data_IF_829068360803
#
_entry.id   IF_829068360803
#
_cell.length_a   1.000
_cell.length_b   1.000
_cell.length_c   1.000
_cell.angle_alpha   90.00
_cell.angle_beta   90.00
_cell.angle_gamma   90.00
#
_symmetry.space_group_name_H-M   'P 1'
#
loop_
_entity.id
_entity.type
_entity.pdbx_description
1 polymer ?
#
# COMPACT_ATOMS: atom_id res chain seq x y z
N UNK A 1 14.08 24.14 33.58
CA UNK A 1 13.50 24.27 32.59
C UNK A 1 14.58 23.61 31.31
N UNK A 2 13.51 22.47 30.93
CA UNK A 2 13.31 21.38 29.92
C UNK A 2 13.68 22.14 28.84
N UNK A 3 14.70 21.75 28.09
CA UNK A 3 15.18 22.52 26.57
C UNK A 3 14.46 21.41 25.41
N UNK A 4 13.90 21.65 24.37
CA UNK A 4 12.95 21.13 24.02
C UNK A 4 14.51 20.14 23.25
N UNK A 5 14.50 19.05 22.89
CA UNK A 5 15.36 18.73 21.40
C UNK A 5 14.85 19.40 20.41
N UNK A 6 16.03 20.25 19.48
CA UNK A 6 15.42 20.34 18.16
C UNK A 6 16.19 19.78 16.62
N UNK A 7 15.48 19.32 16.06
CA UNK A 7 16.08 19.04 14.84
C UNK A 7 15.79 19.64 13.70
N UNK A 8 16.43 19.49 12.76
CA UNK A 8 16.70 20.42 11.65
C UNK A 8 17.10 20.13 10.02
N UNK A 9 16.64 20.62 9.08
CA UNK A 9 17.29 19.44 7.68
C UNK A 9 17.73 21.33 6.79
N UNK A 10 17.95 20.52 5.98
CA UNK A 10 18.65 21.26 4.47
C UNK A 10 18.11 20.32 3.63
N UNK A 11 17.08 20.23 2.38
CA UNK A 11 16.88 19.95 1.27
C UNK A 11 17.35 20.45 0.36
N UNK A 12 17.35 19.58 -0.97
CA UNK A 12 17.27 20.04 -2.55
C UNK A 12 16.56 19.32 -3.90
N UNK A 13 16.15 20.14 -4.08
CA UNK A 13 15.10 18.93 -5.51
C UNK A 13 13.35 19.53 -4.42
N UNK A 14 12.56 18.89 -5.66
CA UNK A 14 11.43 18.79 -5.38
C UNK A 14 11.32 17.28 -6.06
N UNK A 15 10.19 16.70 -5.65
CA UNK A 15 8.96 15.44 -5.85
C UNK A 15 9.89 14.17 -5.81
N UNK A 16 10.25 13.35 -6.86
CA UNK A 16 10.81 12.26 -6.76
C UNK A 16 12.71 12.39 -6.64
N UNK A 17 12.69 13.87 -6.76
CA UNK A 17 14.52 14.38 -6.80
C UNK A 17 14.72 15.51 -5.55
N UNK A 18 13.85 15.44 -4.80
CA UNK A 18 14.12 15.82 -3.49
C UNK A 18 15.02 15.29 -2.69
N UNK A 19 16.10 15.98 -2.11
CA UNK A 19 17.12 14.95 -1.62
C UNK A 19 17.58 15.58 -0.20
N UNK A 20 17.90 15.22 0.57
CA UNK A 20 18.51 15.80 2.34
C UNK A 20 20.25 16.43 1.88
N UNK A 21 20.23 17.52 2.22
CA UNK A 21 21.54 17.71 2.02
C UNK A 21 22.13 18.22 3.66
N UNK A 22 21.59 17.78 4.99
CA UNK A 22 22.68 17.99 6.05
C UNK A 22 21.03 18.03 7.19
N UNK A 23 21.32 17.16 7.64
CA UNK A 23 20.40 17.20 9.36
C UNK A 23 21.61 17.75 10.31
N UNK A 24 20.59 18.72 11.59
CA UNK A 24 21.25 18.93 12.90
C UNK A 24 20.38 19.01 14.41
N UNK A 25 21.21 18.59 15.26
CA UNK A 25 20.02 18.79 16.49
C UNK A 25 20.26 20.10 17.38
N UNK A 26 20.03 20.32 18.54
CA UNK A 26 20.26 21.28 19.54
C UNK A 26 21.40 20.43 20.62
N UNK A 27 21.41 19.26 20.51
CA UNK A 27 22.03 18.44 21.39
C UNK A 27 23.71 17.58 21.11
N UNK A 28 24.16 18.31 19.70
CA UNK A 28 25.44 18.12 19.24
C UNK A 28 25.46 16.62 19.04
N UNK A 29 24.87 15.50 19.27
CA UNK A 29 25.28 14.64 18.36
C UNK A 29 24.68 14.03 17.40
N UNK A 30 24.17 15.09 16.68
CA UNK A 30 23.71 14.87 15.26
C UNK A 30 23.50 16.58 14.77
N UNK A 31 24.84 16.13 13.56
CA UNK A 31 25.48 16.78 12.70
C UNK A 31 25.99 16.55 11.46
N UNK A 32 25.14 16.10 10.44
CA UNK A 32 25.18 14.86 9.18
C UNK A 32 25.08 16.02 7.68
N UNK A 33 25.91 15.59 7.01
CA UNK A 33 26.12 16.58 5.49
C UNK A 33 26.12 15.35 4.42
N UNK A 34 24.99 15.40 3.33
CA UNK A 34 25.03 14.43 2.63
C UNK A 34 25.31 15.00 0.85
N UNK A 35 26.81 14.45 0.81
CA UNK A 35 26.69 14.64 -0.69
C UNK A 35 26.08 13.01 -1.90
N UNK A 36 25.15 13.74 -2.71
CA UNK A 36 24.99 12.98 -3.73
C UNK A 36 25.69 12.82 -4.94
N UNK A 37 25.76 11.48 -5.25
CA UNK A 37 26.84 11.58 -6.33
C UNK A 37 26.30 10.06 -7.25
N UNK A 38 25.35 10.28 -8.25
CA UNK A 38 24.70 9.02 -9.06
C UNK A 38 24.17 8.31 -8.13
N UNK A 39 24.56 6.84 -8.33
CA UNK A 39 23.97 5.92 -7.23
C UNK A 39 24.70 6.38 -5.73
N UNK A 40 25.62 6.85 -5.15
CA UNK A 40 26.35 7.26 -3.83
C UNK A 40 25.79 8.59 -3.27
N UNK A 41 25.65 7.72 -1.79
CA UNK A 41 25.19 9.23 -0.87
C UNK A 41 26.32 9.08 -0.17
N UNK A 42 27.21 10.00 -0.28
CA UNK A 42 28.24 9.95 1.20
C UNK A 42 27.34 10.61 1.98
N UNK A 43 27.69 10.56 3.65
CA UNK A 43 27.47 10.70 5.05
C UNK A 43 28.18 11.42 5.41
N UNK A 44 28.63 12.76 5.66
CA UNK A 44 29.76 13.06 6.56
C UNK A 44 29.34 13.75 7.75
N UNK A 45 29.73 13.03 9.09
CA UNK A 45 29.48 13.39 10.35
C UNK A 45 30.16 14.61 11.15
N UNK A 46 29.56 14.55 11.89
CA UNK A 46 30.40 16.13 12.82
C UNK A 46 31.62 16.05 12.61
N UNK A 47 32.16 15.15 13.09
CA UNK A 47 33.81 14.44 13.61
C UNK A 47 34.76 14.47 12.14
N UNK A 48 33.72 14.55 10.97
CA UNK A 48 34.30 14.37 9.81
C UNK A 48 34.79 13.34 9.20
N UNK A 49 34.15 12.07 9.97
CA UNK A 49 34.55 10.58 9.58
C UNK A 49 32.78 10.82 8.44
N UNK A 50 32.93 9.81 7.30
CA UNK A 50 32.46 9.43 6.22
C UNK A 50 31.81 8.18 6.55
N UNK A 51 30.51 7.79 5.70
CA UNK A 51 30.01 6.80 5.57
C UNK A 51 28.97 6.59 4.03
N UNK A 52 29.70 5.89 3.28
CA UNK A 52 29.12 5.65 1.91
C UNK A 52 28.00 4.38 1.69
N UNK A 53 26.94 5.07 1.35
CA UNK A 53 25.62 4.25 0.36
C UNK A 53 25.58 3.93 -1.19
N UNK A 54 25.47 2.76 -1.63
CA UNK A 54 25.31 3.04 -2.90
C UNK A 54 23.70 2.08 -3.39
N UNK A 55 23.57 2.50 -3.71
CA UNK A 55 22.01 2.24 -4.40
C UNK A 55 21.90 2.22 -6.10
N UNK A 56 20.92 0.88 -6.23
CA UNK A 56 20.95 0.77 -7.74
C UNK A 56 19.31 0.06 -8.18
N UNK A 57 18.53 1.23 -8.52
CA UNK A 57 17.10 0.80 -9.43
C UNK A 57 16.22 0.92 -7.99
N UNK A 58 16.98 2.33 -7.19
CA UNK A 58 16.09 2.57 -5.64
C UNK A 58 16.46 1.36 -4.10
N UNK A 59 17.10 0.12 -4.96
CA UNK A 59 17.35 -0.48 -3.72
C UNK A 59 18.95 -0.51 -3.16
N UNK A 60 18.80 -0.34 -1.58
CA UNK A 60 20.45 -0.52 -1.45
C UNK A 60 21.65 -1.56 -1.36
N UNK A 61 22.54 -1.58 -2.22
CA UNK A 61 23.02 -2.41 -2.71
C UNK A 61 24.56 -2.29 -1.56
N UNK A 62 24.85 -1.75 -1.07
CA UNK A 62 26.42 -1.53 -0.49
C UNK A 62 26.00 -0.59 0.93
N UNK A 63 26.31 -0.42 2.17
CA UNK A 63 27.04 0.06 2.83
C UNK A 63 28.79 0.13 3.17
N UNK A 64 29.34 1.03 3.22
CA UNK A 64 30.99 1.75 4.05
C UNK A 64 30.54 2.21 4.83
N UNK A 65 31.39 1.49 6.11
CA UNK A 65 31.39 2.41 7.01
C UNK A 65 32.46 3.47 7.31
N UNK A 66 32.30 4.15 8.53
CA UNK A 66 33.75 5.08 8.89
C UNK A 66 35.18 4.50 8.86
N UNK A 67 35.26 3.00 9.30
CA UNK A 67 36.46 2.32 8.68
C UNK A 67 36.70 1.69 7.77
N UNK A 68 35.67 1.77 7.05
CA UNK A 68 35.76 1.42 5.14
C UNK A 68 35.21 0.16 5.54
N UNK A 69 34.53 -0.87 6.01
CA UNK A 69 34.09 -1.84 6.57
C UNK A 69 32.77 -2.15 6.03
N UNK A 70 32.71 -3.05 4.66
CA UNK A 70 31.46 -2.74 3.72
C UNK A 70 30.68 -3.88 3.84
N UNK A 71 29.67 -3.53 3.84
CA UNK A 71 28.29 -5.02 3.85
C UNK A 71 27.62 -4.61 2.59
N UNK A 72 27.32 -5.56 1.84
CA UNK A 72 26.58 -5.69 0.64
C UNK A 72 25.18 -6.25 0.63
N UNK A 73 23.96 -6.07 0.05
CA UNK A 73 22.69 -6.81 0.11
C UNK A 73 22.07 -7.66 -1.41
N UNK A 74 21.51 -8.30 -0.75
CA UNK A 74 20.89 -9.21 -2.21
C UNK A 74 19.14 -9.11 -1.69
N UNK A 75 18.39 -9.24 -3.03
CA UNK A 75 17.08 -8.84 -2.73
C UNK A 75 16.13 -10.06 -3.69
N UNK A 76 15.05 -10.22 -3.23
CA UNK A 76 14.31 -11.24 -4.10
C UNK A 76 13.38 -10.20 -5.29
N UNK A 77 12.94 -10.94 -6.09
CA UNK A 77 11.66 -10.04 -7.02
C UNK A 77 10.48 -9.00 -6.79
N UNK A 78 10.39 -8.95 -5.18
CA UNK A 78 9.46 -8.14 -3.96
C UNK A 78 10.64 -6.79 -4.18
N UNK A 79 11.77 -6.79 -3.83
CA UNK A 79 12.20 -6.36 -3.09
C UNK A 79 12.61 -6.51 -1.95
N UNK A 80 12.79 -7.10 -1.33
CA UNK A 80 12.42 -7.44 -0.10
C UNK A 80 14.67 -8.12 0.40
N UNK A 81 14.96 -7.73 1.31
CA UNK A 81 16.32 -8.33 1.40
C UNK A 81 16.15 -9.54 1.66
N UNK A 82 16.97 -10.31 1.11
CA UNK A 82 17.21 -11.56 1.12
C UNK A 82 18.25 -12.44 1.58
N UNK A 83 19.65 -11.57 1.52
CA UNK A 83 21.12 -11.72 1.98
C UNK A 83 21.39 -10.36 2.41
N UNK A 84 22.19 -10.48 3.61
CA UNK A 84 23.14 -9.45 3.84
C UNK A 84 24.29 -10.23 4.42
N UNK A 85 25.48 -9.53 3.94
CA UNK A 85 26.53 -10.40 4.17
C UNK A 85 27.40 -8.68 4.71
N UNK A 86 28.39 -9.63 5.70
CA UNK A 86 29.05 -8.73 6.28
C UNK A 86 30.17 -8.40 5.51
N UNK A 87 31.63 -7.19 6.04
CA UNK A 87 32.68 -6.96 6.18
C UNK A 87 33.35 -8.55 5.55
N UNK A 88 33.92 -9.17 6.73
CA UNK A 88 34.17 -10.42 6.67
C UNK A 88 33.94 -11.82 5.31
N UNK A 89 32.64 -11.42 4.71
CA UNK A 89 32.06 -11.71 3.71
C UNK A 89 30.72 -13.21 4.49
N UNK A 90 30.77 -12.66 5.70
CA UNK A 90 29.36 -13.58 6.57
C UNK A 90 28.18 -13.33 5.99
N UNK A 91 27.04 -14.35 5.86
CA UNK A 91 25.96 -14.07 5.12
C UNK A 91 24.84 -14.16 6.10
N UNK A 92 24.33 -13.30 6.25
CA UNK A 92 22.92 -13.75 7.08
C UNK A 92 21.45 -14.07 5.97
N UNK A 93 21.13 -15.01 5.90
CA UNK A 93 20.32 -15.27 5.19
C UNK A 93 18.67 -14.84 5.88
N UNK A 94 17.92 -14.07 5.28
CA UNK A 94 16.40 -13.63 5.70
C UNK A 94 15.22 -14.34 4.68
N UNK A 95 14.40 -15.58 5.41
CA UNK A 95 13.20 -15.80 4.95
C UNK A 95 12.27 -15.41 5.82
N UNK A 96 11.28 -15.09 4.59
CA UNK A 96 9.84 -14.61 4.92
C UNK A 96 9.03 -15.07 4.82
N UNK A 97 8.48 -16.15 5.83
CA UNK A 97 7.34 -16.60 5.75
C UNK A 97 6.28 -15.78 6.44
N UNK A 98 5.27 -15.81 5.73
CA UNK A 98 4.24 -14.70 5.66
C UNK A 98 4.60 -13.40 5.58
N UNK A 99 4.36 -12.33 4.43
CA UNK A 99 4.11 -11.61 4.17
C UNK A 99 3.60 -10.36 5.25
N UNK A 100 4.54 -10.22 6.31
CA UNK A 100 3.93 -8.78 7.18
C UNK A 100 4.84 -7.57 6.49
N UNK A 101 4.30 -6.87 5.81
CA UNK A 101 4.99 -5.80 5.09
C UNK A 101 5.82 -4.99 5.79
N UNK A 102 6.52 -5.12 6.51
CA UNK A 102 7.32 -4.85 7.95
C UNK A 102 7.71 -5.93 8.52
N UNK A 103 9.01 -6.17 8.05
CA UNK A 103 9.78 -6.93 8.77
C UNK A 103 10.42 -5.60 10.51
N UNK A 104 10.02 -6.25 11.48
CA UNK A 104 10.24 -5.48 12.73
C UNK A 104 10.63 -4.04 12.38
N UNK A 105 9.73 -3.42 12.30
CA UNK A 105 9.88 -1.59 12.20
C UNK A 105 10.15 -1.86 13.74
N UNK A 106 11.05 -1.01 14.79
CA UNK A 106 10.78 -0.40 16.01
C UNK A 106 10.84 1.05 15.42
N UNK A 107 10.30 1.62 14.42
CA UNK A 107 9.66 2.70 14.29
C UNK A 107 8.69 3.30 14.46
N UNK A 108 8.47 3.81 15.46
CA UNK A 108 7.03 4.39 15.21
C UNK A 108 6.40 5.64 14.93
N UNK A 109 5.42 5.70 14.25
CA UNK A 109 5.59 6.67 13.45
C UNK A 109 4.21 7.74 14.31
N UNK A 110 4.36 8.54 14.16
CA UNK A 110 3.62 9.52 14.77
C UNK A 110 3.10 10.53 13.92
N UNK A 111 1.81 10.58 13.37
CA UNK A 111 1.45 11.68 12.03
C UNK A 111 2.06 12.16 10.88
N UNK A 112 2.82 11.23 10.76
CA UNK A 112 2.78 11.57 9.01
C UNK A 112 4.33 12.09 8.47
N UNK A 113 4.72 12.92 9.90
CA UNK A 113 6.19 13.63 9.41
C UNK A 113 7.80 12.66 9.95
N UNK A 114 8.91 12.23 9.32
CA UNK A 114 9.61 12.08 10.21
C UNK A 114 10.20 12.44 11.47
N UNK A 115 10.25 12.13 12.09
CA UNK A 115 11.02 12.29 13.61
C UNK A 115 11.78 11.13 13.76
N UNK A 116 12.83 11.23 13.45
CA UNK A 116 14.69 10.42 13.76
C UNK A 116 14.83 9.80 12.40
N UNK A 117 15.68 10.50 12.03
CA UNK A 117 16.70 9.66 11.25
C UNK A 117 16.44 9.69 9.79
N UNK A 118 17.19 10.05 8.83
CA UNK A 118 17.63 9.91 7.76
C UNK A 118 17.63 8.47 7.15
N UNK A 119 16.53 8.15 5.74
CA UNK A 119 16.66 6.85 5.35
C UNK A 119 17.16 6.63 4.37
N UNK A 120 19.14 6.11 4.93
CA UNK A 120 19.71 6.07 3.83
C UNK A 120 19.34 5.06 3.03
N UNK A 121 18.51 3.81 3.45
CA UNK A 121 18.53 3.02 2.61
C UNK A 121 17.03 3.16 1.62
N UNK A 122 16.38 4.28 1.40
CA UNK A 122 15.67 4.84 0.19
C UNK A 122 14.32 4.31 0.35
N UNK A 123 14.24 3.17 1.36
CA UNK A 123 13.03 2.17 1.64
C UNK A 123 11.65 2.72 1.17
N UNK A 124 11.52 4.22 1.03
CA UNK A 124 10.08 4.22 0.31
C UNK A 124 10.23 5.65 -0.31
N UNK A 125 9.42 5.49 -0.96
CA UNK A 125 8.73 6.93 -2.44
C UNK A 125 8.21 8.02 -1.35
N UNK A 126 8.68 8.87 -1.21
CA UNK A 126 8.29 9.72 -0.38
C UNK A 126 7.05 10.38 -0.99
N UNK A 127 5.61 10.66 -0.99
CA UNK A 127 4.71 11.36 -1.47
C UNK A 127 4.83 12.70 -0.59
N UNK A 128 5.33 13.71 -0.94
CA UNK A 128 5.58 14.86 -0.21
C UNK A 128 4.07 15.43 0.55
N UNK A 129 4.29 15.34 1.78
CA UNK A 129 3.86 15.94 2.66
C UNK A 129 4.52 16.92 3.95
N UNK A 130 4.78 17.97 3.37
CA UNK A 130 5.70 19.32 4.45
C UNK A 130 4.03 20.18 4.05
N UNK A 131 3.66 20.78 5.59
CA UNK A 131 2.04 21.85 5.15
C UNK A 131 3.43 22.90 4.95
N UNK A 132 2.80 23.45 3.89
CA UNK A 132 3.26 25.53 3.68
C UNK A 132 2.05 25.69 3.37
N UNK A 133 0.60 26.50 3.65
CA UNK A 133 -0.52 26.55 2.87
C UNK A 133 0.11 27.95 1.95
N UNK A 134 -0.01 27.97 0.57
CA UNK A 134 -0.17 28.88 -0.23
C UNK A 134 -1.04 28.02 -1.17
N UNK A 135 -2.18 29.09 -1.74
CA UNK A 135 -3.75 29.21 -2.55
C UNK A 135 -3.15 28.73 -4.00
N UNK A 136 -3.62 27.78 -4.51
CA UNK A 136 -3.30 27.46 -6.00
C UNK A 136 -3.87 26.30 -6.23
N UNK A 137 -5.33 26.35 -7.27
CA UNK A 137 -5.43 24.69 -7.82
C UNK A 137 -4.95 24.81 -9.27
N UNK A 138 -3.67 23.73 -8.57
CA UNK A 138 -2.96 22.99 -10.19
C UNK A 138 -3.79 21.81 -9.90
N UNK A 139 -4.56 21.52 -11.30
CA UNK A 139 -5.15 19.90 -11.29
C UNK A 139 -3.89 19.01 -11.01
N UNK A 140 -4.39 18.35 -9.75
CA UNK A 140 -3.93 17.17 -9.71
C UNK A 140 -4.16 15.75 -10.97
N UNK A 141 -2.85 15.64 -11.57
CA UNK A 141 -2.77 15.39 -12.53
C UNK A 141 -2.31 13.54 -12.50
N UNK A 142 -2.36 13.16 -11.26
CA UNK A 142 -1.96 11.65 -11.10
C UNK A 142 -2.99 10.75 -11.17
N UNK A 143 -2.57 9.77 -11.62
CA UNK A 143 -3.74 9.06 -12.30
C UNK A 143 -4.16 7.75 -10.97
N UNK A 144 -2.92 7.66 -10.05
CA UNK A 144 -3.31 6.73 -8.98
C UNK A 144 -2.95 7.73 -8.05
N UNK A 145 -3.88 8.28 -6.95
CA UNK A 145 -4.03 9.28 -6.04
C UNK A 145 -2.66 8.55 -4.82
N UNK A 146 -2.14 9.71 -3.86
CA UNK A 146 -1.20 9.16 -2.64
C UNK A 146 -2.00 8.74 -1.83
N UNK A 147 -3.50 8.98 -1.74
CA UNK A 147 -4.41 8.08 -0.14
C UNK A 147 -4.35 6.92 -1.42
N UNK A 148 -4.56 6.39 -2.31
CA UNK A 148 -5.08 5.55 -2.58
C UNK A 148 -4.62 4.03 -1.97
N UNK A 149 -3.28 4.27 -1.15
CA UNK A 149 -3.43 3.15 -0.26
C UNK A 149 -3.95 2.80 0.78
N UNK A 150 -4.46 4.14 1.74
CA UNK A 150 -5.13 4.07 2.77
C UNK A 150 -6.60 4.25 2.04
N UNK A 151 -7.06 4.48 1.33
CA UNK A 151 -8.17 4.20 0.51
C UNK A 151 -9.19 3.34 0.42
N UNK A 152 -8.11 2.18 -0.42
CA UNK A 152 -8.05 0.61 -0.42
C UNK A 152 -8.20 -0.36 0.26
N UNK A 153 -7.40 -0.12 1.66
CA UNK A 153 -7.25 -0.61 2.83
C UNK A 153 -8.61 -0.35 3.45
N UNK A 154 -8.59 1.10 3.60
CA UNK A 154 -10.17 1.51 4.55
C UNK A 154 -11.53 0.57 3.70
N UNK A 155 -11.76 1.40 2.23
CA UNK A 155 -12.80 0.15 1.51
C UNK A 155 -12.36 -1.30 1.05
N UNK A 156 -11.62 -1.89 1.80
CA UNK A 156 -11.03 -3.45 2.00
C UNK A 156 -11.85 -4.21 3.53
N UNK A 157 -12.02 -3.24 4.67
CA UNK A 157 -12.00 -3.39 5.73
C UNK A 157 -13.06 -2.89 6.52
N UNK A 158 -13.81 -1.86 6.16
CA UNK A 158 -14.92 -1.42 6.18
C UNK A 158 -16.41 -2.03 5.76
N UNK A 159 -16.77 -2.27 6.91
CA UNK A 159 -18.58 -2.55 6.84
C UNK A 159 -18.90 -2.44 5.52
N UNK A 160 -19.49 -3.47 4.16
CA UNK A 160 -20.27 -2.93 3.52
C UNK A 160 -21.43 -2.53 3.54
N UNK A 161 -21.98 -1.65 2.45
CA UNK A 161 -22.69 -0.70 2.15
C UNK A 161 -23.82 -1.31 1.19
N UNK A 162 -25.08 -1.48 1.34
CA UNK A 162 -26.41 -1.91 0.93
C UNK A 162 -26.24 -1.09 0.13
N UNK A 163 -26.02 -1.64 -1.64
CA UNK A 163 -27.03 -0.87 -2.75
C UNK A 163 -28.20 -1.60 -3.09
N UNK A 164 -29.06 -1.00 -2.57
CA UNK A 164 -30.73 -1.69 -2.62
C UNK A 164 -30.99 -1.53 -4.22
N UNK A 165 -30.51 -0.59 -4.88
CA UNK A 165 -30.51 -0.86 -6.42
C UNK A 165 -29.98 -1.55 -7.50
N UNK A 166 -28.72 -2.11 -6.78
CA UNK A 166 -27.99 -3.38 -7.55
C UNK A 166 -27.89 -4.70 -6.87
N UNK A 167 -28.85 -4.42 -5.60
CA UNK A 167 -28.71 -5.51 -4.88
C UNK A 167 -27.44 -5.67 -4.15
N UNK A 168 -26.81 -5.22 -3.98
CA UNK A 168 -25.23 -5.49 -3.61
C UNK A 168 -24.60 -5.02 -2.69
N UNK A 169 -23.63 -5.49 -1.74
CA UNK A 169 -22.55 -4.68 -1.16
C UNK A 169 -21.29 -4.49 -1.28
N UNK A 170 -21.13 -2.90 -1.47
CA UNK A 170 -19.93 -2.51 -2.02
C UNK A 170 -19.19 -2.22 -0.77
N UNK A 171 -17.56 -2.32 -0.77
CA UNK A 171 -16.96 -2.60 0.15
C UNK A 171 -16.94 -3.68 0.97
N UNK A 172 -15.76 -3.60 1.84
CA UNK A 172 -15.47 -5.22 2.44
C UNK A 172 -15.45 -6.62 1.77
N UNK A 173 -14.05 -5.99 1.80
CA UNK A 173 -13.05 -7.23 0.83
C UNK A 173 -12.28 -8.05 1.41
N UNK A 174 -11.76 -7.67 2.79
CA UNK A 174 -11.40 -8.40 3.81
C UNK A 174 -13.08 -9.52 4.56
N UNK A 175 -12.62 -10.59 4.64
CA UNK A 175 -13.58 -11.86 4.91
C UNK A 175 -14.67 -11.49 6.09
N UNK A 176 -13.29 -10.63 6.98
CA UNK A 176 -14.29 -10.80 8.79
C UNK A 176 -15.59 -9.32 8.50
N UNK A 177 -15.13 -8.50 7.43
CA UNK A 177 -15.97 -7.02 7.21
C UNK A 177 -17.05 -7.70 6.23
N UNK A 178 -17.17 -8.38 5.66
CA UNK A 178 -18.17 -9.19 4.44
C UNK A 178 -18.94 -9.72 5.41
N UNK A 179 -18.31 -10.80 6.49
CA UNK A 179 -19.59 -11.68 7.16
C UNK A 179 -20.07 -10.86 7.79
N UNK A 180 -20.01 -9.81 8.93
CA UNK A 180 -20.13 -9.02 9.53
C UNK A 180 -21.21 -8.35 8.61
N UNK A 181 -20.91 -7.29 7.53
CA UNK A 181 -21.66 -6.96 6.57
C UNK A 181 -23.05 -7.93 6.64
N UNK A 182 -23.20 -9.47 6.20
CA UNK A 182 -23.96 -9.58 6.02
C UNK A 182 -24.98 -10.10 7.45
N UNK A 183 -24.11 -9.94 8.13
CA UNK A 183 -24.92 -10.32 9.74
C UNK A 183 -25.77 -8.80 10.22
N UNK A 184 -25.22 -7.93 9.83
CA UNK A 184 -25.99 -6.39 10.20
C UNK A 184 -27.36 -5.96 9.03
N UNK A 185 -27.07 -6.27 7.99
CA UNK A 185 -27.79 -5.97 7.23
C UNK A 185 -28.67 -7.03 6.91
N UNK A 186 -29.08 -8.10 7.64
CA UNK A 186 -30.19 -9.02 7.19
C UNK A 186 -29.70 -9.48 5.60
N UNK A 187 -28.34 -9.77 5.49
CA UNK A 187 -28.48 -10.32 3.98
C UNK A 187 -28.15 -11.54 4.16
N UNK A 188 -28.12 -12.50 3.48
CA UNK A 188 -27.79 -14.17 3.95
C UNK A 188 -26.64 -14.64 2.52
N UNK A 189 -25.93 -15.78 3.06
CA UNK A 189 -25.01 -16.51 2.28
C UNK A 189 -26.19 -17.60 1.84
N UNK A 190 -26.38 -17.77 0.46
CA UNK A 190 -26.99 -18.99 -0.09
C UNK A 190 -26.55 -20.25 -0.85
N UNK A 191 -25.68 -19.72 -1.01
CA UNK A 191 -24.92 -21.57 -1.41
C UNK A 191 -23.50 -21.56 -0.41
N UNK A 192 -22.61 -22.89 -0.69
CA UNK A 192 -21.61 -22.86 0.60
C UNK A 192 -20.37 -21.86 -0.67
N UNK A 193 -19.53 -21.75 0.17
CA UNK A 193 -18.44 -20.70 -0.04
C UNK A 193 -17.67 -21.22 -0.92
N UNK A 194 -16.70 -20.96 -1.76
CA UNK A 194 -16.25 -21.76 -2.93
C UNK A 194 -14.70 -21.01 -2.95
N UNK A 195 -13.80 -21.69 -2.90
CA UNK A 195 -12.46 -21.57 -2.34
C UNK A 195 -11.36 -22.39 -3.73
N UNK A 196 -10.35 -21.60 -4.21
CA UNK A 196 -9.66 -22.72 -5.07
C UNK A 196 -8.09 -22.69 -4.29
N UNK A 197 -7.80 -23.91 -4.37
CA UNK A 197 -6.31 -24.30 -4.20
C UNK A 197 -4.87 -23.10 -4.84
N UNK A 198 -5.00 -22.96 -6.27
CA UNK A 198 -4.34 -22.54 -7.03
C UNK A 198 -4.25 -20.89 -6.47
N UNK A 199 -5.26 -20.26 -5.72
CA UNK A 199 -5.59 -18.93 -5.32
C UNK A 199 -5.81 -18.98 -3.72
N UNK A 200 -4.99 -19.33 -3.07
CA UNK A 200 -5.50 -19.90 -1.03
C UNK A 200 -5.35 -18.40 -0.48
N UNK A 201 -6.51 -17.98 0.08
CA UNK A 201 -6.77 -17.27 0.72
C UNK A 201 -7.95 -16.55 0.27
N UNK A 202 -8.16 -16.61 -1.19
CA UNK A 202 -9.34 -16.21 -2.07
C UNK A 202 -10.55 -17.19 -1.59
N UNK A 203 -11.98 -16.63 -1.33
CA UNK A 203 -13.18 -17.01 -0.95
C UNK A 203 -14.19 -16.35 -1.29
N UNK A 204 -15.31 -17.13 -2.37
CA UNK A 204 -16.45 -16.06 -3.19
C UNK A 204 -17.64 -16.96 -2.66
N UNK A 205 -18.01 -15.91 -2.27
CA UNK A 205 -19.55 -16.12 -1.39
C UNK A 205 -20.65 -15.68 -2.73
N UNK A 206 -22.04 -16.69 -2.57
CA UNK A 206 -22.85 -15.92 -3.18
C UNK A 206 -23.94 -15.76 -1.94
N UNK A 207 -24.80 -14.64 -2.13
CA UNK A 207 -25.12 -13.62 -1.28
C UNK A 207 -26.78 -13.11 -1.58
N UNK A 208 -27.32 -13.14 -0.84
CA UNK A 208 -28.48 -12.12 -1.54
C UNK A 208 -29.03 -10.97 -0.18
N UNK A 209 -29.39 -9.82 -0.98
CA UNK A 209 -29.72 -9.09 0.34
C UNK A 209 -31.18 -8.70 0.48
N UNK A 210 -32.12 -8.38 1.94
CA UNK A 210 -33.46 -8.47 1.65
C UNK A 210 -33.63 -7.31 0.92
N UNK A 211 -35.01 -7.60 0.50
CA UNK A 211 -35.80 -7.19 0.02
C UNK A 211 -36.42 -5.79 0.96
N UNK A 212 -36.92 -5.00 0.94
CA UNK A 212 -37.63 -4.23 1.69
C UNK A 212 -38.50 -3.40 1.17
N UNK A 213 -39.83 -3.45 1.75
CA UNK A 213 -40.99 -2.39 1.13
C UNK A 213 -40.72 -1.13 1.56
N UNK A 214 -41.04 -0.02 0.59
CA UNK A 214 -40.70 0.88 0.23
C UNK A 214 -41.62 1.64 0.71
N UNK A 215 -43.25 1.06 0.50
CA UNK A 215 -44.30 2.00 0.60
C UNK A 215 -45.77 0.72 1.80
N UNK A 216 -46.35 1.90 2.28
CA UNK A 216 -47.59 0.99 2.36
C UNK A 216 -47.67 0.48 3.81
N UNK A 217 -48.43 0.03 4.48
CA UNK A 217 -48.28 -0.76 5.92
C UNK A 217 -47.89 -1.79 6.08
N UNK A 218 -46.59 -1.99 5.18
CA UNK A 218 -45.51 -2.63 5.52
C UNK A 218 -44.04 -2.26 5.44
N UNK A 219 -43.99 -0.80 4.24
CA UNK A 219 -43.10 0.22 4.55
C UNK A 219 -41.82 0.19 5.82
N UNK A 220 -40.59 -0.69 4.99
CA UNK A 220 -39.29 -0.54 6.17
C UNK A 220 -38.91 -2.34 6.52
N UNK A 221 -40.04 -3.34 6.37
CA UNK A 221 -39.99 -4.38 6.50
C UNK A 221 -39.55 -5.24 5.46
N UNK A 222 -39.06 -6.19 6.18
CA UNK A 222 -38.31 -7.49 4.73
C UNK A 222 -39.66 -7.99 4.16
N UNK A 223 -39.86 -8.42 2.94
CA UNK A 223 -40.91 -8.98 1.85
C UNK A 223 -39.87 -10.12 1.02
N UNK A 224 -38.60 -10.51 1.44
CA UNK A 224 -38.07 -11.23 0.36
C UNK A 224 -36.99 -10.90 0.38
N UNK A 225 -35.85 -11.53 -0.59
CA UNK A 225 -34.33 -11.15 -1.23
C UNK A 225 -34.86 -10.92 -2.36
N UNK A 226 -33.51 -10.19 -2.86
CA UNK A 226 -32.86 -9.97 -3.89
C UNK A 226 -32.43 -10.99 -4.77
N UNK A 227 -32.25 -11.19 -6.32
CA UNK A 227 -31.56 -11.53 -7.22
C UNK A 227 -29.94 -12.25 -5.84
N UNK A 228 -29.46 -13.22 -6.78
CA UNK A 228 -28.24 -14.09 -6.04
C UNK A 228 -27.15 -13.07 -6.44
N UNK A 229 -26.37 -12.70 -5.85
CA UNK A 229 -25.12 -11.78 -6.16
C UNK A 229 -23.99 -12.74 -5.20
N UNK A 230 -22.54 -12.13 -6.27
CA UNK A 230 -21.24 -12.91 -5.83
C UNK A 230 -19.99 -11.44 -5.26
N UNK A 231 -19.48 -12.36 -4.58
CA UNK A 231 -18.32 -11.27 -3.67
C UNK A 231 -17.03 -12.01 -3.34
N UNK A 232 -16.17 -11.79 -4.15
CA UNK A 232 -14.74 -12.39 -3.53
C UNK A 232 -14.31 -11.59 -2.66
N UNK A 233 -13.76 -12.32 -1.82
CA UNK A 233 -12.89 -11.87 -0.44
C UNK A 233 -11.62 -12.25 -0.12
N UNK A 234 -10.96 -11.91 0.71
CA UNK A 234 -9.68 -12.90 1.30
C UNK A 234 -9.96 -12.95 2.79
N UNK A 235 -9.17 -13.97 3.01
CA UNK A 235 -9.31 -14.65 4.20
C UNK A 235 -7.77 -13.72 5.09
N UNK A 236 -7.98 -12.98 5.67
CA UNK A 236 -6.92 -12.21 6.50
C UNK A 236 -5.51 -13.15 6.95
N UNK A 237 -6.20 -14.11 7.71
CA UNK A 237 -4.89 -15.39 8.22
C UNK A 237 -4.13 -15.60 7.18
N UNK A 238 -5.12 -15.64 5.57
CA UNK A 238 -3.93 -16.46 4.08
C UNK A 238 -3.13 -15.03 3.94
N UNK A 239 -3.94 -14.18 3.48
CA UNK A 239 -3.98 -13.09 2.70
C UNK A 239 -3.78 -11.86 3.81
N UNK A 240 -2.72 -11.57 4.37
CA UNK A 240 -2.68 -10.20 5.01
C UNK A 240 -3.36 -8.99 4.82
N UNK A 241 -3.81 -8.22 5.27
CA UNK A 241 -4.63 -6.57 4.56
C UNK A 241 -3.52 -5.62 4.34
N UNK A 242 -2.33 -6.28 4.42
CA UNK A 242 -1.40 -5.56 4.19
C UNK A 242 -0.31 -5.69 2.89
N UNK A 243 -0.46 -6.95 2.74
CA UNK A 243 -0.23 -7.43 1.52
C UNK A 243 -0.75 -7.65 0.46
N UNK A 244 -2.47 -7.24 0.31
CA UNK A 244 -3.71 -7.26 -0.42
C UNK A 244 -3.60 -5.66 -1.00
N UNK A 245 -3.25 -4.81 0.11
CA UNK A 245 -3.12 -3.33 -0.12
C UNK A 245 -1.88 -2.85 -1.05
N UNK A 246 -0.45 -4.09 -0.74
CA UNK A 246 0.32 -3.91 -1.63
C UNK A 246 0.12 -4.09 -2.80
N UNK A 247 -0.54 -5.34 -3.40
CA UNK A 247 -1.08 -5.80 -4.32
C UNK A 247 -1.91 -4.99 -5.13
N UNK A 248 -2.72 -4.48 -4.31
CA UNK A 248 -3.80 -3.57 -4.75
C UNK A 248 -3.31 -2.34 -5.77
N UNK A 249 -2.24 -1.63 -4.90
CA UNK A 249 -1.32 -0.85 -5.37
C UNK A 249 -0.47 -0.81 -6.58
N UNK A 250 -0.27 -2.04 -6.67
CA UNK A 250 0.95 -2.63 -7.39
C UNK A 250 0.04 -2.98 -8.68
N UNK A 251 -1.17 -3.04 -8.86
CA UNK A 251 -2.05 -3.63 -9.96
C UNK A 251 -2.91 -2.28 -10.37
N UNK A 252 -3.15 -1.01 -9.37
CA UNK A 252 -3.54 0.09 -9.63
C UNK A 252 -2.35 0.70 -10.66
N UNK A 253 -1.04 0.34 -10.44
CA UNK A 253 0.02 1.16 -11.23
C UNK A 253 0.37 0.29 -12.45
N UNK A 254 -0.14 -0.66 -12.42
CA UNK A 254 0.07 -1.48 -13.96
C UNK A 254 -0.80 -0.82 -14.84
N UNK A 255 -1.92 -0.59 -14.45
CA UNK A 255 -3.13 -0.39 -14.81
C UNK A 255 -2.96 1.49 -15.65
N UNK A 256 -2.04 2.14 -15.18
CA UNK A 256 -2.41 3.19 -15.68
C UNK A 256 -1.93 3.55 -17.58
N UNK A 257 -1.12 2.82 -18.05
CA UNK A 257 -0.70 2.56 -19.37
C UNK A 257 -2.09 2.49 -20.17
N UNK A 258 -3.04 1.85 -19.83
CA UNK A 258 -4.01 1.02 -20.12
C UNK A 258 -5.06 2.41 -20.24
N UNK A 259 -5.47 2.97 -18.44
CA UNK A 259 -6.34 3.70 -18.74
C UNK A 259 -6.20 4.96 -19.26
N UNK A 260 -4.75 5.33 -19.49
CA UNK A 260 -4.60 6.50 -20.30
C UNK A 260 -4.58 6.20 -22.01
N UNK A 261 -4.44 4.95 -22.48
CA UNK A 261 -4.79 4.62 -23.37
C UNK A 261 -6.03 4.54 -24.02
N UNK A 262 -6.63 4.04 -22.89
CA UNK A 262 -8.22 3.60 -22.66
C UNK A 262 -9.29 5.00 -21.97
N UNK A 263 -9.32 6.06 -22.73
CA UNK A 263 -10.10 6.82 -21.70
C UNK A 263 -11.19 6.63 -21.57
N UNK A 264 -11.78 5.80 -22.37
CA UNK A 264 -13.31 5.59 -21.95
C UNK A 264 -13.75 4.64 -21.15
N UNK A 265 -12.77 4.00 -20.95
CA UNK A 265 -12.60 2.68 -20.37
C UNK A 265 -12.64 3.32 -18.66
N UNK A 266 -13.07 1.84 -17.99
CA UNK A 266 -13.42 2.55 -16.88
C UNK A 266 -12.82 1.64 -15.21
N UNK A 267 -12.65 0.22 -16.23
CA UNK A 267 -12.37 -1.36 -15.44
C UNK A 267 -10.99 -1.56 -16.38
N UNK A 268 -10.16 -2.13 -15.80
CA UNK A 268 -9.10 -2.84 -16.41
C UNK A 268 -9.00 -4.39 -15.59
N UNK A 269 -8.68 -5.49 -15.98
CA UNK A 269 -7.89 -6.59 -14.91
C UNK A 269 -6.94 -6.79 -15.09
N UNK A 270 -5.97 -7.35 -13.88
CA UNK A 270 -4.79 -7.68 -14.36
C UNK A 270 -4.16 -8.39 -13.44
N UNK A 271 -3.21 -9.34 -13.12
CA UNK A 271 -2.39 -9.89 -12.50
C UNK A 271 -1.64 -9.44 -11.60
N UNK A 272 -1.32 -9.51 -10.54
CA UNK A 272 -0.73 -9.31 -9.57
C UNK A 272 -0.12 -10.54 -8.36
N UNK A 273 1.45 -10.95 -8.28
CA UNK A 273 1.42 -12.19 -7.36
C UNK A 273 0.60 -13.27 -7.22
N UNK A 274 0.00 -13.36 -8.61
CA UNK A 274 -0.63 -14.63 -8.98
C UNK A 274 -2.07 -14.63 -8.94
N UNK A 275 -2.53 -13.39 -8.12
CA UNK A 275 -3.86 -13.08 -7.66
C UNK A 275 -4.71 -12.14 -9.29
N UNK A 276 -5.69 -12.62 -9.68
CA UNK A 276 -6.64 -11.41 -10.30
C UNK A 276 -6.89 -10.08 -9.57
N UNK A 277 -7.27 -9.27 -10.12
CA UNK A 277 -7.37 -7.83 -9.98
C UNK A 277 -8.00 -7.12 -10.40
N UNK A 278 -9.27 -6.73 -10.16
CA UNK A 278 -9.89 -5.45 -10.76
C UNK A 278 -9.45 -4.50 -10.45
N UNK A 279 -9.25 -3.17 -11.37
CA UNK A 279 -8.80 -1.61 -11.14
C UNK A 279 -9.90 -1.12 -12.04
N UNK A 280 -10.53 -0.18 -11.34
CA UNK A 280 -11.60 0.58 -11.61
C UNK A 280 -10.74 1.81 -11.41
N UNK A 281 -11.34 3.04 -12.41
CA UNK A 281 -10.75 4.50 -13.06
C UNK A 281 -12.40 4.98 -12.91
N UNK A 282 -12.61 6.12 -11.97
CA UNK A 282 -13.72 7.25 -12.53
C UNK A 282 -12.56 8.06 -13.48
N UNK A 283 -13.63 8.02 -14.34
CA UNK A 283 -13.58 8.94 -15.64
C UNK A 283 -14.52 10.40 -15.61
N UNK A 284 -14.69 10.66 -14.70
CA UNK A 284 -14.98 12.29 -13.91
C UNK A 284 -14.05 12.90 -13.56
N UNK A 285 -12.91 12.10 -12.25
CA UNK A 285 -11.93 12.75 -12.04
C UNK A 285 -10.78 12.18 -12.57
N UNK A 286 -10.79 11.21 -13.74
CA UNK A 286 -9.58 10.74 -14.28
C UNK A 286 -8.61 9.82 -13.23
N UNK A 287 -9.37 9.14 -12.05
CA UNK A 287 -8.29 8.78 -11.18
C UNK A 287 -8.92 7.18 -10.90
N UNK A 288 -7.43 6.48 -10.88
CA UNK A 288 -7.68 4.93 -10.37
C UNK A 288 -8.04 4.85 -9.10
N UNK A 289 -9.52 4.83 -8.77
CA UNK A 289 -10.50 5.19 -7.20
C UNK A 289 -10.60 3.40 -6.55
N UNK A 290 -9.51 2.40 -7.23
CA UNK A 290 -9.92 0.93 -6.52
C UNK A 290 -9.31 0.25 -7.17
N UNK A 291 -8.72 -0.18 -6.47
CA UNK A 291 -8.33 -2.48 -7.09
C UNK A 291 -8.46 -3.35 -5.90
N UNK A 292 -9.41 -4.36 -6.57
CA UNK A 292 -9.44 -5.40 -5.28
C UNK A 292 -9.46 -6.81 -6.17
N UNK A 293 -9.04 -7.50 -5.18
CA UNK A 293 -8.91 -9.19 -5.75
C UNK A 293 -10.63 -9.32 -6.15
N UNK A 294 -10.10 -10.49 -7.33
CA UNK A 294 -11.11 -11.19 -8.11
C UNK A 294 -10.89 -12.61 -8.26
N UNK A 295 -11.89 -13.59 -7.96
CA UNK A 295 -12.05 -14.69 -8.09
C UNK A 295 -11.85 -14.47 -10.35
N UNK A 296 -10.67 -15.46 -10.57
CA UNK A 296 -10.71 -15.75 -12.35
C UNK A 296 -11.86 -16.12 -12.83
N UNK A 297 -12.33 -15.17 -14.04
CA UNK A 297 -13.33 -15.72 -15.13
C UNK A 297 -13.51 -17.18 -15.37
N UNK A 298 -14.35 -18.11 -14.75
CA UNK A 298 -14.57 -19.08 -15.04
C UNK A 298 -15.02 -19.53 -16.11
N UNK A 299 -14.29 -20.12 -17.13
CA UNK A 299 -14.72 -20.93 -18.63
C UNK A 299 -15.85 -21.95 -17.88
N UNK A 300 -17.09 -21.68 -18.75
CA UNK A 300 -18.42 -22.08 -18.98
C UNK A 300 -17.48 -23.13 -19.97
N UNK A 301 -16.96 -24.41 -19.09
CA UNK A 301 -17.27 -25.66 -19.49
C UNK A 301 -17.91 -26.24 -19.36
#
# INVERSE_FOLDING_TARGET
>A
MAGGAEFNWVWEGEGQDVRCLRQWGNFGQIDERYTWQDENVIVTMADGSQKCYTHKDGLLQSEIDANGATKTYQYNEEGLKTVEIDALGHQTHYEYTVNILGGLNSYQYVNGDPINWIDPLGLIKVADKGVEGIVGKEADTQLVPDTFVSDVTTHNKQLGVINRKQGTISGAHNQDAFLESIEITGAKIVNPKYTDRQYPGLIEYQYQIPAIAGNGPNAGKVTGYKGVERKTTYDPAILSDAKVAEMSNKAAHQAKDYFQSNPTKNVYDTKVGGYWFRVTHDPKTNKINNAFLTMPPRSIR
#
